data_IF_030232883549
#
_entry.id   IF_030232883549
#
_cell.length_a   1.000
_cell.length_b   1.000
_cell.length_c   1.000
_cell.angle_alpha   90.00
_cell.angle_beta   90.00
_cell.angle_gamma   90.00
#
_symmetry.space_group_name_H-M   'P 1'
#
loop_
_entity.id
_entity.type
_entity.pdbx_description
1 polymer ?
#
# COMPACT_ATOMS: atom_id res chain seq x y z
N UNK A 1 -28.73 28.63 10.95
CA UNK A 1 -28.89 29.81 12.47
C UNK A 1 -29.70 29.31 13.23
N UNK A 2 -28.41 28.72 14.05
CA UNK A 2 -28.76 28.34 15.65
C UNK A 2 -27.91 29.42 16.45
N UNK A 3 -28.13 30.11 17.42
CA UNK A 3 -27.68 30.86 17.77
C UNK A 3 -26.77 30.52 19.21
N UNK A 4 -25.67 31.26 19.15
CA UNK A 4 -25.15 30.98 20.58
C UNK A 4 -26.22 31.72 21.75
N UNK A 5 -26.87 30.81 23.08
CA UNK A 5 -27.02 30.68 24.21
C UNK A 5 -27.70 29.58 24.89
N UNK A 6 -26.92 29.12 25.26
CA UNK A 6 -27.35 28.17 26.50
C UNK A 6 -26.36 27.42 27.05
N UNK A 7 -25.18 28.35 27.84
CA UNK A 7 -24.53 27.55 28.37
C UNK A 7 -24.28 28.58 30.24
N UNK A 8 -24.85 28.85 31.02
CA UNK A 8 -24.88 29.03 32.11
C UNK A 8 -26.33 29.04 33.02
N UNK A 9 -26.06 27.83 33.90
CA UNK A 9 -26.69 27.72 35.36
C UNK A 9 -26.80 26.80 35.34
N UNK A 10 -25.94 26.46 36.43
CA UNK A 10 -26.34 25.62 37.91
C UNK A 10 -25.02 25.77 38.56
N UNK A 11 -24.63 26.89 39.26
CA UNK A 11 -23.90 27.06 40.57
C UNK A 11 -24.18 26.93 42.19
N UNK A 12 -23.84 26.40 42.82
CA UNK A 12 -23.57 26.55 44.00
C UNK A 12 -24.74 25.54 45.39
N UNK A 13 -24.19 24.90 45.60
CA UNK A 13 -24.44 24.54 47.42
C UNK A 13 -23.67 23.61 47.83
N UNK A 14 -21.73 23.62 47.95
CA UNK A 14 -21.39 22.98 49.02
C UNK A 14 -21.90 22.63 50.43
N UNK A 15 -21.92 22.01 50.73
CA UNK A 15 -22.31 21.59 52.82
C UNK A 15 -21.06 20.33 52.86
N UNK A 16 -19.98 21.29 53.77
CA UNK A 16 -19.06 20.46 54.32
C UNK A 16 -19.50 19.36 55.37
N UNK A 17 -19.16 18.26 54.68
CA UNK A 17 -19.21 17.38 56.06
C UNK A 17 -17.84 16.16 56.21
N UNK A 18 -16.83 17.06 57.34
CA UNK A 18 -15.80 16.46 57.49
C UNK A 18 -15.68 14.68 58.28
N UNK A 19 -15.79 13.67 57.29
CA UNK A 19 -15.64 12.19 57.78
C UNK A 19 -13.88 11.79 57.70
N UNK A 20 -12.96 11.97 58.29
CA UNK A 20 -12.19 11.26 58.67
C UNK A 20 -12.29 9.57 58.22
N UNK A 21 -11.75 9.13 57.16
CA UNK A 21 -12.72 7.25 57.18
C UNK A 21 -11.06 7.44 55.68
N UNK A 22 -10.19 6.10 56.23
CA UNK A 22 -9.38 5.32 56.20
C UNK A 22 -8.90 5.81 54.33
N UNK A 23 -7.55 5.99 54.01
CA UNK A 23 -7.15 6.24 52.69
C UNK A 23 -6.66 4.89 52.66
N UNK A 24 -7.71 4.21 51.61
CA UNK A 24 -7.75 3.06 50.74
C UNK A 24 -6.47 3.42 50.02
N UNK A 25 -5.58 2.99 49.96
CA UNK A 25 -4.44 3.34 48.82
C UNK A 25 -4.91 2.37 47.61
N UNK A 26 -5.25 3.42 46.66
CA UNK A 26 -6.05 2.82 45.73
C UNK A 26 -4.75 1.86 45.06
N UNK A 27 -5.32 0.90 44.85
CA UNK A 27 -4.87 -0.51 44.04
C UNK A 27 -4.31 -0.23 42.58
N UNK A 28 -2.88 0.51 42.32
CA UNK A 28 -2.26 0.80 40.87
C UNK A 28 -3.18 -0.30 39.76
N UNK A 29 -4.00 -0.14 38.67
CA UNK A 29 -4.80 -0.48 37.89
C UNK A 29 -3.07 -1.90 37.51
N UNK A 30 -3.41 -2.61 37.32
CA UNK A 30 -2.40 -3.46 36.37
C UNK A 30 -1.73 -2.86 34.69
N UNK A 31 -0.15 -2.14 35.34
CA UNK A 31 -0.03 -1.81 34.24
C UNK A 31 -0.07 -2.66 32.95
N UNK A 32 -0.88 -1.85 31.72
CA UNK A 32 -0.82 -3.10 30.42
C UNK A 32 0.17 -3.36 29.83
N UNK A 33 0.53 -4.45 29.92
CA UNK A 33 1.39 -5.44 29.37
C UNK A 33 2.07 -4.51 28.28
N UNK A 34 3.59 -4.27 27.90
CA UNK A 34 4.21 -3.78 27.28
C UNK A 34 3.83 -4.15 25.59
N UNK A 35 3.93 -3.08 24.70
CA UNK A 35 3.36 -3.80 23.09
C UNK A 35 3.97 -4.38 22.64
N UNK A 36 4.41 -5.02 22.06
CA UNK A 36 5.26 -5.95 20.90
C UNK A 36 6.08 -5.07 20.14
N UNK A 37 5.09 -3.74 19.36
CA UNK A 37 5.77 -2.82 19.05
C UNK A 37 5.78 -2.01 19.09
N UNK A 38 6.50 -0.69 18.59
CA UNK A 38 5.86 0.58 19.10
C UNK A 38 5.71 1.47 17.46
N UNK A 39 5.20 2.01 16.79
CA UNK A 39 4.99 2.87 16.15
C UNK A 39 4.94 4.52 16.45
N UNK A 40 6.23 5.41 16.22
CA UNK A 40 6.24 7.02 16.28
C UNK A 40 5.80 7.18 14.97
N UNK A 41 5.02 8.24 15.59
CA UNK A 41 4.67 9.14 13.55
C UNK A 41 5.25 10.70 14.11
N UNK A 42 5.96 10.73 13.23
CA UNK A 42 6.58 11.95 13.93
C UNK A 42 7.17 13.21 12.52
N UNK A 43 7.58 14.32 12.89
CA UNK A 43 8.38 15.39 12.02
C UNK A 43 9.53 14.76 11.26
N UNK A 44 9.54 14.66 10.30
CA UNK A 44 11.10 13.69 10.23
C UNK A 44 11.56 15.30 8.86
N UNK A 45 13.25 15.18 8.91
CA UNK A 45 13.37 15.67 7.64
C UNK A 45 13.99 14.96 6.87
N UNK A 46 13.65 14.68 5.39
CA UNK A 46 13.79 13.13 4.66
C UNK A 46 14.99 13.60 3.63
N UNK A 47 16.08 12.56 3.53
CA UNK A 47 17.41 13.42 2.70
C UNK A 47 17.29 12.20 1.87
N UNK A 48 16.90 12.47 0.31
CA UNK A 48 17.15 11.83 -0.37
C UNK A 48 18.24 11.93 -1.61
N UNK A 49 19.18 12.89 -1.27
CA UNK A 49 20.65 12.91 -1.68
C UNK A 49 20.78 14.44 -1.26
N UNK A 50 21.98 14.94 -0.76
CA UNK A 50 22.26 15.93 -0.25
C UNK A 50 21.71 17.19 -0.84
N UNK A 51 21.31 17.60 -1.87
CA UNK A 51 20.49 18.44 -2.48
C UNK A 51 19.11 18.21 -2.20
N UNK A 52 18.48 16.99 -2.31
CA UNK A 52 17.12 16.68 -1.97
C UNK A 52 16.77 16.81 -0.84
N UNK A 53 16.29 17.31 -0.22
CA UNK A 53 15.71 17.22 1.20
C UNK A 53 14.60 18.28 1.67
N UNK A 54 13.66 16.69 1.87
CA UNK A 54 11.94 17.15 1.84
C UNK A 54 10.99 17.28 3.85
N UNK A 55 10.74 18.25 3.91
CA UNK A 55 10.02 17.84 5.28
C UNK A 55 9.08 16.91 5.16
N UNK A 56 9.00 16.00 6.17
CA UNK A 56 7.99 14.92 5.91
C UNK A 56 7.66 14.86 7.27
N UNK A 57 6.61 13.32 7.18
CA UNK A 57 6.14 12.81 8.68
C UNK A 57 6.58 11.48 8.44
N UNK A 58 7.20 11.06 9.00
CA UNK A 58 7.98 9.31 9.06
C UNK A 58 7.64 7.95 10.14
N UNK A 59 7.41 7.07 9.66
CA UNK A 59 7.70 6.10 11.29
C UNK A 59 9.14 5.61 11.70
N UNK A 60 8.98 5.98 12.91
CA UNK A 60 10.01 5.73 13.68
C UNK A 60 11.90 6.65 13.38
N UNK A 61 11.24 7.68 12.96
CA UNK A 61 12.63 8.76 12.16
C UNK A 61 13.44 8.12 11.18
N UNK A 62 12.64 7.42 10.05
CA UNK A 62 13.31 6.39 8.72
C UNK A 62 11.92 6.29 7.80
N UNK A 63 12.49 6.64 6.38
CA UNK A 63 11.85 6.13 5.49
C UNK A 63 12.63 5.23 4.22
N UNK A 64 12.17 3.62 4.34
CA UNK A 64 10.68 3.45 4.92
C UNK A 64 10.72 3.27 6.22
N UNK A 65 9.90 3.30 6.77
CA UNK A 65 9.48 2.76 8.23
C UNK A 65 10.11 1.87 8.80
N UNK A 66 10.35 1.22 9.49
CA UNK A 66 10.94 0.00 10.85
C UNK A 66 10.27 -1.22 9.53
N UNK A 67 11.13 -2.28 8.90
CA UNK A 67 10.44 -3.35 8.56
C UNK A 67 9.96 -4.57 9.90
N UNK A 68 8.76 -4.22 9.74
CA UNK A 68 7.51 -5.02 11.39
C UNK A 68 7.61 -6.69 10.77
N UNK A 69 8.42 -7.56 11.40
CA UNK A 69 8.15 -9.22 11.40
C UNK A 69 7.37 -9.83 12.49
N UNK A 70 6.03 -10.72 11.69
CA UNK A 70 5.09 -11.23 12.42
C UNK A 70 4.85 -12.16 11.90
N UNK A 71 4.15 -13.13 13.22
CA UNK A 71 4.00 -14.40 12.71
C UNK A 71 2.58 -14.46 13.08
N UNK A 72 2.18 -15.18 11.79
CA UNK A 72 1.08 -15.60 11.55
C UNK A 72 0.35 -16.44 12.34
N UNK A 73 -1.33 -15.75 13.00
CA UNK A 73 -1.79 -16.99 14.05
C UNK A 73 -0.88 -16.48 15.59
N UNK A 74 -0.48 -15.74 15.83
CA UNK A 74 0.23 -14.87 16.87
C UNK A 74 -0.54 -13.74 16.78
N UNK A 75 -1.26 -13.68 17.50
CA UNK A 75 -2.22 -12.55 18.63
C UNK A 75 -0.59 -11.22 19.11
N UNK A 76 -0.46 -9.97 18.83
CA UNK A 76 0.55 -9.09 18.81
C UNK A 76 -0.38 -7.44 19.30
N UNK A 77 0.56 -6.59 20.19
CA UNK A 77 -0.22 -5.56 20.55
C UNK A 77 0.79 -4.36 19.86
N UNK A 78 0.48 -3.56 19.13
CA UNK A 78 1.10 -2.24 18.73
C UNK A 78 0.87 -1.31 19.25
N UNK A 79 1.81 -0.48 19.62
CA UNK A 79 1.43 1.17 20.42
C UNK A 79 1.52 1.82 18.93
N UNK A 80 0.94 2.82 19.09
CA UNK A 80 1.34 3.91 18.09
C UNK A 80 1.11 5.36 18.67
N UNK A 81 1.97 5.78 18.70
CA UNK A 81 2.32 7.21 19.03
C UNK A 81 2.38 8.04 17.86
N UNK A 82 1.30 9.37 17.94
CA UNK A 82 0.99 9.99 16.83
C UNK A 82 2.05 11.49 17.37
N UNK A 83 2.93 12.06 17.27
CA UNK A 83 3.69 13.14 17.32
C UNK A 83 3.61 14.19 16.32
N UNK A 84 2.72 13.68 15.21
CA UNK A 84 2.82 15.22 14.31
C UNK A 84 1.99 15.97 14.69
N UNK A 85 1.69 17.03 13.57
CA UNK A 85 0.45 17.93 13.93
C UNK A 85 -0.75 18.09 13.51
N UNK A 86 -0.95 16.50 12.14
CA UNK A 86 -2.40 16.27 12.44
C UNK A 86 -3.18 15.27 12.66
N UNK A 87 -4.16 14.87 12.46
CA UNK A 87 -4.44 13.36 13.26
C UNK A 87 -4.27 12.26 12.20
N UNK A 88 -3.95 11.03 12.75
CA UNK A 88 -3.10 10.03 11.73
C UNK A 88 -3.78 8.75 11.93
N UNK A 89 -3.81 7.88 10.93
CA UNK A 89 -4.38 6.21 11.16
C UNK A 89 -3.13 5.77 10.17
N UNK A 90 -3.10 4.46 11.21
CA UNK A 90 -2.13 3.49 9.81
C UNK A 90 -2.99 2.71 9.96
N UNK A 91 -2.65 2.11 8.16
CA UNK A 91 -3.59 1.07 7.38
C UNK A 91 -2.67 -0.07 7.38
N UNK A 92 -3.13 -1.63 7.74
CA UNK A 92 -2.38 -2.47 7.54
C UNK A 92 -2.78 -3.16 6.72
N UNK A 93 -2.30 -3.00 4.88
CA UNK A 93 -2.27 -2.81 4.39
C UNK A 93 -2.38 -4.59 3.43
N UNK A 94 -3.19 -5.30 3.35
CA UNK A 94 -3.31 -6.67 2.79
C UNK A 94 -3.71 -7.83 4.16
N UNK A 95 -3.94 -7.03 5.09
CA UNK A 95 -4.67 -8.10 6.38
C UNK A 95 -5.60 -7.69 6.29
N UNK A 96 -6.44 -9.33 7.33
CA UNK A 96 -7.72 -9.49 7.15
C UNK A 96 -7.87 -9.01 8.92
N UNK A 97 -8.28 -7.39 9.03
CA UNK A 97 -8.12 -6.95 10.59
C UNK A 97 -9.88 -7.08 10.41
N UNK A 98 -10.19 -6.74 11.83
CA UNK A 98 -11.83 -5.47 12.08
C UNK A 98 -11.47 -4.87 11.38
N UNK A 99 -12.78 -3.80 10.97
CA UNK A 99 -12.69 -2.56 10.39
C UNK A 99 -12.14 -1.74 11.36
N UNK A 100 -11.76 -1.67 12.56
CA UNK A 100 -11.82 -0.44 13.65
C UNK A 100 -10.29 -0.71 13.87
N UNK A 101 -9.73 -1.34 13.47
CA UNK A 101 -8.37 -2.11 13.52
C UNK A 101 -7.40 -2.04 12.22
N UNK A 102 -8.72 -1.98 11.20
CA UNK A 102 -7.75 -1.69 9.72
C UNK A 102 -7.24 -0.48 9.22
N UNK A 103 -7.88 0.68 9.45
CA UNK A 103 -6.60 1.91 9.46
C UNK A 103 -7.03 2.55 8.62
N UNK A 104 -8.68 2.15 7.98
CA UNK A 104 -9.36 3.35 7.14
C UNK A 104 -10.06 4.27 7.66
N UNK A 105 -10.81 5.37 8.28
CA UNK A 105 -11.76 6.08 8.45
C UNK A 105 -13.03 5.51 8.07
N UNK A 106 -13.18 5.48 6.52
CA UNK A 106 -14.63 4.99 5.52
C UNK A 106 -15.40 3.57 6.71
N UNK A 107 -14.31 2.64 6.97
CA UNK A 107 -14.80 1.19 7.43
C UNK A 107 -14.75 1.70 8.70
N UNK A 108 -14.42 2.57 9.94
CA UNK A 108 -14.61 2.79 11.25
C UNK A 108 -13.58 2.79 12.14
N UNK A 109 -12.48 2.77 11.63
CA UNK A 109 -11.45 3.14 12.25
C UNK A 109 -10.52 4.16 12.51
N UNK A 110 -10.54 4.51 13.93
CA UNK A 110 -10.58 6.22 14.62
C UNK A 110 -9.14 6.47 14.59
N UNK A 111 -9.64 7.90 14.14
CA UNK A 111 -8.28 8.75 13.71
C UNK A 111 -7.30 8.88 15.15
N UNK A 112 -5.81 8.77 15.24
CA UNK A 112 -5.13 9.51 16.56
C UNK A 112 -4.59 10.83 16.78
N UNK A 113 -5.35 10.99 17.48
CA UNK A 113 -5.09 12.79 17.70
C UNK A 113 -3.84 13.15 17.82
N UNK A 114 -3.35 14.36 17.15
CA UNK A 114 -1.77 15.14 17.72
C UNK A 114 -1.52 14.82 19.27
N UNK A 115 -0.42 14.15 19.53
CA UNK A 115 0.09 13.85 20.69
C UNK A 115 -0.30 12.66 21.75
N UNK A 116 -1.48 12.37 20.45
CA UNK A 116 -2.19 10.91 21.36
C UNK A 116 -1.21 9.80 21.02
N UNK A 117 -1.41 8.53 22.07
CA UNK A 117 -1.16 7.21 21.17
C UNK A 117 -2.31 6.14 21.49
N UNK A 118 -2.23 5.25 20.53
CA UNK A 118 -3.56 4.14 20.42
C UNK A 118 -2.53 2.69 20.46
N UNK A 119 -3.39 1.53 21.36
CA UNK A 119 -3.20 0.36 21.34
C UNK A 119 -3.87 -0.50 20.67
N UNK A 120 -3.09 -1.26 19.27
CA UNK A 120 -3.57 -1.76 18.80
C UNK A 120 -3.80 -3.82 18.83
N UNK A 121 -4.49 -4.34 19.09
CA UNK A 121 -3.94 -5.96 19.33
C UNK A 121 -4.87 -6.81 18.13
N UNK A 122 -3.97 -7.21 17.58
CA UNK A 122 -4.66 -8.27 16.55
C UNK A 122 -4.03 -9.46 16.43
N UNK A 123 -4.73 -10.58 15.57
CA UNK A 123 -3.85 -11.69 15.07
C UNK A 123 -3.33 -11.53 13.85
N UNK A 124 -2.41 -11.22 13.05
CA UNK A 124 -2.19 -11.17 11.86
C UNK A 124 -2.41 -12.29 10.90
N UNK A 125 -3.07 -12.08 9.84
CA UNK A 125 -3.40 -12.92 9.01
C UNK A 125 -3.50 -12.14 7.69
N UNK A 126 -3.54 -12.64 6.37
CA UNK A 126 -2.92 -13.65 5.95
C UNK A 126 -1.14 -13.38 6.14
N UNK A 127 -0.59 -14.97 5.83
CA UNK A 127 0.93 -15.09 5.91
C UNK A 127 1.56 -13.83 4.41
N UNK A 128 2.80 -13.51 4.45
CA UNK A 128 3.30 -13.17 3.08
C UNK A 128 3.79 -11.89 2.95
N UNK A 129 4.50 -11.19 2.30
CA UNK A 129 5.02 -9.92 2.16
C UNK A 129 3.84 -9.17 1.95
N UNK A 130 3.54 -7.89 3.12
CA UNK A 130 2.63 -7.10 3.26
C UNK A 130 3.11 -5.19 3.60
N UNK A 131 2.34 -4.46 4.07
CA UNK A 131 3.25 -3.24 4.38
C UNK A 131 2.11 -2.43 5.00
N UNK A 132 2.70 -1.71 5.85
CA UNK A 132 1.58 -0.78 6.04
C UNK A 132 1.74 0.63 5.59
N UNK A 133 1.00 1.75 5.71
CA UNK A 133 1.34 3.31 5.48
C UNK A 133 -0.16 4.19 5.72
N UNK A 134 -0.28 5.44 5.53
CA UNK A 134 -1.36 6.34 6.33
C UNK A 134 -2.11 6.07 5.55
N UNK A 135 -3.66 5.80 5.92
CA UNK A 135 -4.48 6.49 4.78
C UNK A 135 -5.20 7.93 5.00
N UNK A 136 -4.47 8.50 5.61
CA UNK A 136 -5.03 10.12 5.41
C UNK A 136 -4.99 10.75 4.13
N UNK A 137 -6.12 11.39 4.30
CA UNK A 137 -6.30 12.29 2.39
C UNK A 137 -5.01 13.82 2.96
N UNK A 138 -4.41 13.28 1.85
CA UNK A 138 -3.54 14.72 1.51
C UNK A 138 -4.35 15.95 0.69
N UNK A 139 -5.23 15.70 0.14
CA UNK A 139 -6.54 17.20 -0.41
C UNK A 139 -5.73 17.69 -1.15
N UNK A 140 -4.94 18.94 -1.27
CA UNK A 140 -4.26 20.04 -1.75
C UNK A 140 -2.62 19.74 -1.23
N UNK A 141 -2.83 19.53 -0.11
CA UNK A 141 -1.30 19.33 0.63
C UNK A 141 -0.09 18.49 -0.26
N UNK A 142 -0.08 18.21 -1.46
CA UNK A 142 1.09 17.41 -2.15
C UNK A 142 2.47 16.98 -1.11
N UNK A 143 1.97 17.41 -0.21
CA UNK A 143 3.41 16.53 1.14
C UNK A 143 2.59 15.76 2.09
N UNK A 144 1.42 15.93 2.45
CA UNK A 144 0.67 14.41 3.21
C UNK A 144 0.36 13.52 2.45
N UNK A 145 -0.06 12.45 3.62
CA UNK A 145 -1.23 11.42 2.80
C UNK A 145 0.20 10.62 2.37
N UNK A 146 -0.11 9.82 1.14
CA UNK A 146 0.87 9.02 0.62
C UNK A 146 2.35 9.71 0.08
N UNK A 147 2.06 11.13 -0.31
CA UNK A 147 3.50 11.92 -0.75
C UNK A 147 4.31 12.08 0.62
N UNK A 148 3.80 11.68 1.82
CA UNK A 148 4.76 11.50 2.46
C UNK A 148 5.73 10.45 2.79
N UNK A 149 6.69 10.19 3.71
CA UNK A 149 7.52 8.98 4.16
C UNK A 149 6.40 8.12 5.27
N UNK A 150 5.40 8.10 5.50
CA UNK A 150 4.47 7.64 6.32
C UNK A 150 3.83 5.72 5.59
N UNK A 151 5.37 4.89 5.46
CA UNK A 151 4.95 3.69 5.01
C UNK A 151 5.90 2.79 5.01
N UNK A 152 6.10 1.61 5.19
CA UNK A 152 6.78 0.60 5.66
C UNK A 152 6.50 -0.99 5.27
N UNK A 153 7.59 -1.82 5.46
CA UNK A 153 7.38 -3.65 5.50
C UNK A 153 6.77 -4.26 6.34
N UNK A 154 5.77 -5.00 5.50
CA UNK A 154 5.63 -6.19 7.14
C UNK A 154 5.59 -6.99 6.58
N UNK A 155 6.35 -7.81 7.04
CA UNK A 155 6.77 -9.76 6.71
C UNK A 155 5.90 -10.52 7.79
N UNK A 156 4.91 -11.45 7.35
CA UNK A 156 4.36 -12.02 8.05
C UNK A 156 4.65 -13.36 7.86
N UNK A 157 5.24 -13.97 8.80
CA UNK A 157 5.39 -15.50 8.67
C UNK A 157 4.69 -16.49 8.66
N UNK A 158 4.78 -17.30 7.69
CA UNK A 158 3.16 -18.42 8.03
C UNK A 158 3.39 -19.12 9.47
N UNK A 159 2.51 -19.79 10.02
CA UNK A 159 2.65 -20.75 11.15
C UNK A 159 3.58 -21.71 11.02
N UNK A 160 3.33 -22.58 10.02
CA UNK A 160 3.74 -23.57 10.04
C UNK A 160 5.62 -23.44 9.30
N UNK A 161 6.57 -24.55 9.27
CA UNK A 161 7.69 -24.39 8.12
C UNK A 161 7.26 -24.63 6.88
N UNK A 162 8.59 -23.26 6.55
CA UNK A 162 8.55 -22.89 5.13
C UNK A 162 9.87 -23.03 4.81
N UNK A 163 10.06 -23.79 4.41
CA UNK A 163 11.88 -23.82 4.19
C UNK A 163 11.89 -22.78 2.83
N UNK A 164 13.45 -22.16 3.36
CA UNK A 164 13.39 -20.92 2.46
C UNK A 164 14.12 -21.62 1.14
N UNK A 165 13.83 -21.40 -0.08
CA UNK A 165 14.33 -21.73 -1.23
C UNK A 165 15.47 -20.42 -2.21
N UNK A 166 15.88 -19.75 -1.00
CA UNK A 166 17.04 -18.41 -0.94
C UNK A 166 17.69 -18.53 0.43
N UNK A 167 18.84 -17.99 -0.43
CA UNK A 167 20.11 -17.51 0.90
C UNK A 167 19.64 -16.50 1.54
N UNK A 168 19.13 -15.55 1.25
CA UNK A 168 19.25 -13.82 1.63
C UNK A 168 17.53 -13.54 1.45
N UNK A 169 17.23 -12.22 2.47
CA UNK A 169 15.72 -11.56 1.89
C UNK A 169 16.14 -10.08 1.69
N UNK A 170 15.78 -9.38 0.46
CA UNK A 170 15.98 -7.45 0.46
C UNK A 170 14.81 -7.40 0.27
N UNK A 171 14.68 -5.85 0.87
CA UNK A 171 13.51 -5.25 0.98
C UNK A 171 13.84 -4.29 0.34
N UNK A 172 12.94 -3.59 -1.18
CA UNK A 172 13.12 -2.36 -1.90
C UNK A 172 11.71 -2.00 -1.60
N UNK A 173 11.62 -0.60 -1.58
CA UNK A 173 10.61 0.19 -1.60
C UNK A 173 10.26 1.39 -2.56
N UNK A 174 9.85 1.37 -3.51
CA UNK A 174 9.54 2.34 -4.61
C UNK A 174 9.18 3.61 -3.99
N UNK A 175 9.34 4.56 -4.37
CA UNK A 175 8.66 6.51 -3.99
C UNK A 175 9.03 7.34 -4.64
N UNK A 176 8.09 8.44 -5.07
CA UNK A 176 8.71 9.41 -5.46
C UNK A 176 8.26 10.45 -4.43
N UNK A 177 9.11 11.62 -4.74
CA UNK A 177 8.76 12.73 -4.07
C UNK A 177 8.90 13.92 -4.86
N UNK A 178 8.58 15.09 -3.60
CA UNK A 178 8.82 16.65 -4.44
C UNK A 178 7.37 17.05 -5.25
N UNK A 179 6.14 16.08 -4.98
CA UNK A 179 5.23 15.95 -5.60
C UNK A 179 4.91 17.65 -6.24
N UNK A 180 4.10 18.06 -7.25
CA UNK A 180 3.88 19.48 -7.57
C UNK A 180 2.58 19.05 -8.39
N UNK A 181 1.50 20.13 -8.39
CA UNK A 181 0.42 19.81 -9.91
C UNK A 181 0.91 20.52 -11.16
N UNK A 182 0.93 20.04 -11.90
CA UNK A 182 1.34 20.54 -13.23
C UNK A 182 -0.13 20.28 -13.52
N UNK A 183 -0.33 20.88 -14.73
CA UNK A 183 -1.20 21.24 -16.18
C UNK A 183 -1.38 19.77 -16.70
N UNK A 184 -2.53 19.08 -17.33
CA UNK A 184 -2.37 17.91 -18.20
C UNK A 184 -2.97 19.20 -19.73
N UNK A 185 -2.54 18.51 -20.60
CA UNK A 185 -3.16 18.41 -21.62
C UNK A 185 -4.34 19.05 -21.99
N UNK A 186 -5.55 18.90 -21.30
CA UNK A 186 -6.69 19.12 -21.52
C UNK A 186 -7.13 20.30 -19.98
N UNK A 187 -5.97 21.05 -19.83
CA UNK A 187 -5.77 21.73 -18.06
C UNK A 187 -6.28 21.30 -17.17
N UNK A 188 -6.67 19.96 -16.77
CA UNK A 188 -6.54 20.23 -15.77
C UNK A 188 -5.68 19.48 -14.83
N UNK A 189 -5.25 19.52 -13.68
CA UNK A 189 -4.23 19.37 -12.53
C UNK A 189 -3.54 17.63 -12.38
N UNK A 190 -2.30 17.30 -12.47
CA UNK A 190 -2.34 15.91 -12.09
C UNK A 190 -0.68 16.12 -11.21
N UNK A 191 -0.25 15.54 -10.52
CA UNK A 191 1.22 15.71 -10.01
C UNK A 191 2.08 14.82 -10.48
N UNK A 192 3.22 15.97 -10.56
CA UNK A 192 5.08 15.80 -10.97
C UNK A 192 5.35 15.26 -10.19
N UNK A 193 6.46 14.65 -9.77
CA UNK A 193 7.58 14.24 -8.93
C UNK A 193 9.18 14.99 -9.51
N UNK A 194 9.63 15.32 -8.16
CA UNK A 194 11.18 15.96 -8.42
C UNK A 194 12.04 14.79 -8.51
N UNK A 195 11.92 13.81 -7.63
CA UNK A 195 12.67 13.01 -7.09
C UNK A 195 12.20 11.46 -7.06
N UNK A 196 12.62 10.56 -7.12
CA UNK A 196 12.51 9.12 -7.25
C UNK A 196 13.47 8.17 -6.64
N UNK A 197 13.00 7.44 -5.61
CA UNK A 197 13.73 6.35 -4.61
C UNK A 197 13.64 5.09 -4.55
N UNK A 198 14.70 4.60 -4.36
CA UNK A 198 14.44 3.36 -3.66
C UNK A 198 15.17 2.76 -2.02
N UNK A 199 14.00 2.74 -1.01
CA UNK A 199 14.56 2.96 0.00
C UNK A 199 14.46 4.56 0.47
N UNK A 200 14.19 5.26 0.32
CA UNK A 200 14.48 6.34 0.44
C UNK A 200 15.90 7.22 -0.18
N UNK A 201 16.93 6.28 -1.18
CA UNK A 201 17.56 7.36 -1.65
C UNK A 201 17.72 7.05 -2.62
N UNK A 202 18.06 8.44 -3.81
CA UNK A 202 18.34 8.08 -5.15
C UNK A 202 19.17 7.63 -5.48
N UNK A 203 19.54 6.97 -6.37
CA UNK A 203 20.72 6.12 -7.20
C UNK A 203 21.89 6.69 -7.08
N UNK A 204 22.74 6.39 -6.56
CA UNK A 204 24.55 6.39 -6.14
C UNK A 204 24.17 7.44 -4.72
N UNK A 205 23.23 7.24 -3.92
CA UNK A 205 23.16 7.96 -2.74
C UNK A 205 22.92 7.28 -1.76
N UNK A 206 22.68 6.23 -1.80
CA UNK A 206 21.94 5.03 -1.10
C UNK A 206 23.22 3.20 -0.56
N UNK A 207 23.37 3.22 0.16
CA UNK A 207 24.52 2.16 0.84
C UNK A 207 24.13 0.86 -0.87
N UNK A 208 25.28 0.22 -1.25
CA UNK A 208 24.73 -1.14 -2.22
C UNK A 208 23.83 -2.03 -1.56
N UNK A 209 23.67 -2.73 -2.28
CA UNK A 209 22.81 -3.79 -1.99
C UNK A 209 23.66 -4.62 -2.03
N UNK A 210 24.73 -5.56 -0.92
CA UNK A 210 26.16 -6.71 -1.61
C UNK A 210 25.59 -7.96 -1.60
N UNK A 211 26.25 -8.96 -3.12
CA UNK A 211 25.42 -10.19 -3.01
C UNK A 211 26.76 -11.04 -2.90
N UNK A 212 26.93 -12.06 -3.24
CA UNK A 212 27.52 -12.98 -3.34
C UNK A 212 27.20 -13.76 -4.61
N UNK A 213 28.18 -14.08 -5.61
CA UNK A 213 28.10 -15.36 -6.74
C UNK A 213 27.54 -16.58 -6.44
N UNK A 214 26.59 -16.81 -6.94
CA UNK A 214 25.93 -18.21 -6.82
C UNK A 214 24.38 -17.87 -5.69
N UNK A 215 24.83 -16.45 -5.05
CA UNK A 215 23.36 -16.48 -3.92
C UNK A 215 22.47 -16.63 -4.71
N UNK A 216 21.32 -16.74 -4.31
CA UNK A 216 19.78 -16.49 -4.41
C UNK A 216 19.12 -15.63 -3.67
N UNK A 217 18.61 -14.69 -3.86
CA UNK A 217 18.18 -13.60 -3.23
C UNK A 217 17.03 -13.58 -3.26
N UNK A 218 16.02 -13.41 -2.48
CA UNK A 218 14.88 -12.93 -2.05
C UNK A 218 15.17 -12.13 -2.55
N UNK A 219 14.12 -11.31 -3.18
CA UNK A 219 14.11 -9.53 -3.35
C UNK A 219 12.31 -8.87 -2.92
N UNK A 220 12.08 -8.72 -2.10
CA UNK A 220 11.14 -8.15 -2.14
C UNK A 220 10.12 -6.76 -2.61
N UNK A 221 10.22 -6.13 -2.98
CA UNK A 221 9.92 -5.20 -3.86
C UNK A 221 8.21 -4.76 -4.35
N UNK A 222 8.18 -3.26 -3.08
CA UNK A 222 7.09 -2.74 -3.00
C UNK A 222 6.91 -1.41 -4.03
N UNK A 223 5.84 -0.97 -4.58
CA UNK A 223 5.59 0.36 -5.25
C UNK A 223 4.73 0.97 -4.02
N UNK A 224 5.17 1.70 -3.39
CA UNK A 224 4.58 2.69 -2.22
C UNK A 224 4.39 4.04 -2.62
N UNK A 225 4.83 4.10 -4.15
CA UNK A 225 4.81 5.58 -4.71
C UNK A 225 3.07 6.00 -5.14
N UNK A 226 2.63 7.27 -4.93
CA UNK A 226 1.54 7.57 -4.43
C UNK A 226 0.77 8.13 -5.22
N UNK A 227 1.06 7.51 -6.85
CA UNK A 227 0.62 7.69 -7.87
C UNK A 227 1.22 6.59 -9.27
N UNK A 228 2.59 7.37 -9.08
CA UNK A 228 3.37 6.34 -10.26
C UNK A 228 3.81 4.78 -10.60
N UNK A 229 3.17 4.29 -11.23
CA UNK A 229 3.33 3.14 -11.74
C UNK A 229 4.89 2.63 -12.51
N UNK A 230 5.55 2.02 -11.78
CA UNK A 230 6.99 1.71 -11.89
C UNK A 230 7.88 0.27 -12.43
N UNK A 231 8.21 0.51 -13.43
CA UNK A 231 8.99 -0.78 -14.27
C UNK A 231 10.50 -0.65 -14.17
N UNK A 232 10.86 -1.87 -13.21
CA UNK A 232 12.14 -1.84 -12.49
C UNK A 232 13.02 -3.07 -13.01
N UNK A 233 13.95 -3.18 -13.45
CA UNK A 233 15.16 -4.15 -13.75
C UNK A 233 16.10 -4.14 -13.22
N UNK A 234 16.82 -5.84 -13.13
CA UNK A 234 18.17 -5.80 -12.49
C UNK A 234 18.75 -6.33 -14.29
N UNK A 235 20.28 -4.88 -14.40
CA UNK A 235 20.93 -5.57 -15.40
C UNK A 235 21.34 -6.91 -15.51
N UNK A 236 21.67 -7.83 -16.41
CA UNK A 236 22.04 -8.78 -16.34
C UNK A 236 21.78 -10.22 -15.90
N UNK A 237 20.88 -10.01 -14.91
CA UNK A 237 19.87 -10.77 -14.11
C UNK A 237 18.53 -10.72 -14.76
N UNK A 238 17.27 -11.96 -14.08
CA UNK A 238 16.27 -12.18 -14.23
C UNK A 238 15.73 -12.28 -12.95
N UNK A 239 14.30 -12.18 -13.27
CA UNK A 239 13.38 -11.98 -11.77
C UNK A 239 12.62 -13.51 -11.75
N UNK A 240 12.59 -14.34 -10.97
CA UNK A 240 11.70 -15.07 -11.00
C UNK A 240 10.79 -14.99 -10.14
N UNK A 241 9.43 -14.70 -10.47
CA UNK A 241 8.25 -14.26 -9.64
C UNK A 241 7.86 -15.42 -9.10
N UNK A 242 7.73 -15.28 -7.70
CA UNK A 242 7.08 -16.44 -6.70
C UNK A 242 5.91 -16.40 -6.03
N UNK A 243 5.86 -14.81 -5.58
CA UNK A 243 4.24 -14.21 -5.47
C UNK A 243 4.33 -12.57 -5.69
N UNK A 244 2.82 -12.34 -5.87
CA UNK A 244 2.34 -11.21 -5.39
C UNK A 244 1.48 -10.88 -4.65
N UNK A 245 1.04 -9.80 -3.91
CA UNK A 245 0.72 -9.26 -2.84
C UNK A 245 1.09 -9.99 -2.02
N UNK A 246 1.84 -10.73 -1.48
CA UNK A 246 1.89 -11.58 -0.33
C UNK A 246 1.48 -13.09 -0.48
N UNK A 247 0.61 -13.37 -1.63
CA UNK A 247 -0.03 -14.43 -2.12
C UNK A 247 0.99 -15.44 -2.80
N UNK A 248 1.14 -16.49 -2.73
CA UNK A 248 2.30 -17.14 -4.19
C UNK A 248 1.63 -17.43 -5.48
N UNK A 249 2.10 -17.01 -6.67
CA UNK A 249 1.62 -16.89 -7.69
C UNK A 249 1.58 -18.75 -8.03
N UNK A 250 0.25 -18.82 -8.54
CA UNK A 250 0.44 -20.57 -8.78
C UNK A 250 1.78 -21.48 -10.05
N UNK A 251 2.08 -20.13 -10.99
CA UNK A 251 3.33 -20.73 -12.21
C UNK A 251 4.29 -19.24 -11.69
N UNK A 252 5.34 -19.90 -10.81
CA UNK A 252 6.27 -19.05 -11.20
C UNK A 252 6.85 -19.08 -12.51
N UNK A 253 7.46 -18.00 -13.04
CA UNK A 253 7.71 -17.19 -13.96
C UNK A 253 9.10 -16.02 -13.71
N UNK A 254 10.06 -16.77 -15.04
CA UNK A 254 10.99 -15.78 -14.93
C UNK A 254 10.93 -14.35 -16.13
N UNK A 255 11.37 -13.19 -15.38
CA UNK A 255 10.81 -12.02 -16.76
C UNK A 255 12.19 -11.18 -16.56
N UNK A 256 12.58 -10.51 -17.35
CA UNK A 256 13.73 -9.76 -17.10
C UNK A 256 13.35 -8.07 -16.50
N UNK A 257 11.97 -7.47 -16.52
CA UNK A 257 11.83 -6.73 -15.99
C UNK A 257 9.79 -7.15 -14.91
N UNK A 258 9.67 -6.26 -13.70
CA UNK A 258 8.77 -6.20 -13.21
C UNK A 258 7.73 -4.41 -13.75
N UNK A 259 6.71 -4.98 -13.24
CA UNK A 259 5.72 -3.70 -13.29
C UNK A 259 4.68 -3.55 -12.27
N UNK A 260 5.19 -2.48 -11.38
CA UNK A 260 4.30 -2.34 -10.37
C UNK A 260 3.58 -0.81 -10.36
N UNK A 261 2.39 -1.31 -9.96
CA UNK A 261 1.32 -0.51 -9.64
C UNK A 261 1.51 0.20 -8.34
N UNK A 262 1.21 1.52 -8.00
CA UNK A 262 0.98 1.69 -6.51
C UNK A 262 0.48 0.44 -5.71
N UNK A 263 1.08 0.63 -4.54
CA UNK A 263 0.85 -0.49 -3.32
C UNK A 263 0.79 -2.57 -3.95
N UNK A 264 1.05 -2.54 -5.03
CA UNK A 264 1.28 -3.59 -5.52
C UNK A 264 2.40 -4.40 -5.21
N UNK A 265 2.88 -5.32 -4.29
CA UNK A 265 3.94 -6.21 -4.47
C UNK A 265 4.36 -7.24 -4.96
N UNK A 266 5.71 -7.51 -5.07
CA UNK A 266 6.43 -8.66 -5.59
C UNK A 266 7.41 -9.46 -5.02
N UNK A 267 7.65 -10.56 -4.43
CA UNK A 267 8.62 -11.18 -4.34
C UNK A 267 9.04 -12.12 -5.34
N UNK A 268 10.27 -11.95 -5.37
CA UNK A 268 11.30 -12.47 -6.86
C UNK A 268 12.33 -12.85 -6.08
N UNK A 269 12.50 -14.35 -6.56
CA UNK A 269 14.05 -14.66 -6.53
C UNK A 269 15.32 -14.75 -8.27
N UNK A 270 15.98 -13.65 -7.45
CA UNK A 270 16.90 -13.03 -8.24
C UNK A 270 18.62 -14.88 -8.16
N UNK A 271 18.84 -14.86 -9.10
CA UNK A 271 20.09 -15.91 -9.13
C UNK A 271 21.21 -15.26 -9.25
N UNK A 272 22.35 -14.86 -8.57
CA UNK A 272 23.45 -13.97 -8.31
C UNK A 272 24.06 -14.45 -9.61
N UNK A 273 24.11 -14.79 -11.00
CA UNK A 273 25.13 -15.17 -11.83
C UNK A 273 25.63 -14.60 -12.75
N UNK A 274 25.95 -13.15 -12.72
CA UNK A 274 26.54 -12.57 -13.60
C UNK A 274 27.20 -11.28 -12.60
N UNK A 275 28.83 -11.48 -11.47
CA UNK A 275 29.83 -10.34 -11.48
C UNK A 275 29.71 -9.68 -12.01
N UNK A 276 30.04 -8.48 -10.96
CA UNK A 276 29.97 -7.06 -11.27
C UNK A 276 29.61 -6.42 -10.23
N UNK A 277 28.96 -5.04 -10.75
CA UNK A 277 28.34 -3.69 -10.69
C UNK A 277 27.34 -3.33 -10.90
N UNK A 278 26.38 -3.19 -10.83
CA UNK A 278 24.94 -3.30 -11.38
C UNK A 278 24.17 -2.11 -10.75
N UNK A 279 22.75 -1.51 -11.75
CA UNK A 279 21.78 -1.21 -10.75
C UNK A 279 20.61 -2.05 -11.31
N UNK A 280 20.07 -2.07 -10.45
CA UNK A 280 18.93 -1.89 -10.56
C UNK A 280 18.26 -1.30 -10.23
N UNK A 281 17.24 -0.44 -11.73
CA UNK A 281 16.60 0.72 -11.36
C UNK A 281 15.43 0.57 -12.44
N UNK A 282 14.51 1.75 -12.46
CA UNK A 282 13.88 2.32 -13.81
C UNK A 282 14.15 1.72 -15.10
N UNK A 283 13.18 1.10 -15.75
CA UNK A 283 13.43 1.18 -17.34
C UNK A 283 13.35 2.61 -18.02
N UNK A 284 12.49 3.16 -17.65
CA UNK A 284 12.36 4.60 -18.03
C UNK A 284 13.34 5.57 -17.70
N UNK A 285 13.97 6.12 -18.62
CA UNK A 285 14.88 7.31 -18.52
C UNK A 285 14.97 8.29 -17.64
N UNK A 286 13.81 8.97 -17.62
CA UNK A 286 13.61 10.09 -17.15
C UNK A 286 13.32 9.89 -15.81
N UNK A 287 12.54 8.64 -15.40
CA UNK A 287 12.71 8.31 -13.64
C UNK A 287 13.80 7.58 -12.99
N UNK A 288 14.28 7.10 -14.02
CA UNK A 288 16.07 6.72 -13.51
C UNK A 288 16.98 7.59 -13.17
N UNK A 289 16.80 8.87 -14.22
CA UNK A 289 17.95 10.21 -13.96
C UNK A 289 17.26 10.57 -12.76
N UNK A 290 15.99 10.92 -12.53
CA UNK A 290 15.26 10.96 -11.05
C UNK A 290 15.74 10.73 -10.01
N UNK A 291 16.25 9.28 -10.24
CA UNK A 291 17.07 8.80 -8.87
C UNK A 291 16.62 7.48 -8.44
N UNK A 292 15.61 7.02 -9.29
CA UNK A 292 15.34 5.40 -8.91
C UNK A 292 15.79 4.94 -9.91
N UNK A 293 16.77 4.06 -8.23
CA UNK A 293 17.87 3.23 -8.73
C UNK A 293 18.12 2.85 -7.18
N UNK A 294 19.11 1.48 -7.20
CA UNK A 294 19.64 1.52 -6.52
C UNK A 294 21.12 0.34 -6.95
N UNK A 295 22.12 0.18 -6.08
CA UNK A 295 23.71 -0.20 -6.43
C UNK A 295 23.45 -1.79 -6.12
N UNK A 296 23.76 -2.86 -6.72
CA UNK A 296 23.74 -4.20 -6.75
C UNK A 296 25.50 -4.56 -6.77
N UNK A 297 26.20 -4.73 -6.07
CA UNK A 297 27.37 -5.24 -6.00
C UNK A 297 27.93 -6.38 -5.48
N UNK A 298 28.54 -7.08 -6.62
CA UNK A 298 29.08 -8.64 -5.86
C UNK A 298 30.13 -8.41 -5.40
N UNK A 299 30.69 -9.37 -4.26
CA UNK A 299 31.62 -9.22 -3.38
C UNK A 299 32.54 -9.22 -3.85
N UNK A 300 33.84 -8.36 -3.56
CA UNK A 300 35.22 -8.56 -4.62
C UNK A 300 35.28 -7.95 -6.12
N UNK A 301 33.77 -7.34 -6.17
CA UNK A 301 34.05 -6.39 -7.48
C UNK A 301 33.90 -4.93 -7.65
N UNK A 302 34.35 -4.30 -7.84
CA UNK A 302 34.30 -2.55 -7.63
C UNK A 302 34.39 -2.14 -9.20
N UNK A 303 33.92 -0.94 -9.42
CA UNK A 303 34.06 -0.18 -10.33
C UNK A 303 32.77 0.38 -10.37
N UNK A 304 32.07 1.59 -11.83
CA UNK A 304 30.81 2.34 -12.01
C UNK A 304 29.69 1.60 -12.17
N UNK A 305 29.07 1.42 -11.49
CA UNK A 305 27.29 0.50 -11.58
C UNK A 305 27.68 0.67 -13.42
N UNK A 306 26.74 -0.62 -13.65
CA UNK A 306 26.24 -0.71 -15.14
C UNK A 306 24.78 -1.12 -15.33
N UNK A 307 24.46 -0.07 -16.22
CA UNK A 307 23.01 -0.37 -17.06
C UNK A 307 22.80 -0.95 -18.43
N UNK A 308 22.35 -1.56 -18.19
CA UNK A 308 22.05 -2.63 -19.70
C UNK A 308 20.59 -2.11 -19.54
N UNK A 309 19.86 -2.15 -20.56
CA UNK A 309 18.50 -1.69 -20.89
C UNK A 309 18.10 -3.19 -21.19
N UNK A 310 16.77 -3.65 -20.09
CA UNK A 310 16.07 -4.91 -20.27
C UNK A 310 15.70 -4.97 -22.27
N UNK A 311 15.60 -6.33 -23.08
CA UNK A 311 14.93 -6.29 -24.04
C UNK A 311 13.49 -6.91 -24.33
N UNK A 312 13.58 -7.44 -23.12
CA UNK A 312 12.06 -7.70 -23.15
C UNK A 312 11.27 -7.20 -22.09
N UNK A 313 10.48 -6.36 -22.34
CA UNK A 313 9.59 -5.12 -21.42
C UNK A 313 7.96 -5.95 -21.45
N UNK A 314 7.92 -7.18 -21.68
CA UNK A 314 6.33 -7.54 -21.53
C UNK A 314 6.00 -7.76 -20.25
N UNK A 315 5.07 -7.46 -19.76
CA UNK A 315 4.61 -7.67 -18.24
C UNK A 315 2.76 -8.45 -18.75
N UNK A 316 2.65 -9.25 -18.22
CA UNK A 316 0.96 -9.37 -18.33
C UNK A 316 1.06 -10.92 -17.23
N UNK A 317 -0.11 -10.69 -16.42
CA UNK A 317 -0.31 -11.22 -15.35
C UNK A 317 -0.59 -12.85 -15.81
N UNK A 318 -1.15 -12.70 -16.56
CA UNK A 318 -1.55 -14.29 -17.13
C UNK A 318 -0.62 -15.25 -17.11
N UNK A 319 0.89 -14.57 -17.14
CA UNK A 319 1.94 -15.82 -16.99
C UNK A 319 2.16 -16.29 -15.75
N UNK A 320 1.80 -15.57 -14.64
CA UNK A 320 1.70 -16.28 -13.28
C UNK A 320 0.80 -17.12 -12.93
N UNK A 321 -0.33 -16.75 -13.76
CA UNK A 321 -1.92 -17.67 -13.63
C UNK A 321 -1.87 -18.90 -14.01
N UNK A 322 -2.67 -19.89 -13.37
CA UNK A 322 -3.57 -21.14 -14.78
C UNK A 322 -4.08 -20.40 -15.61
N UNK A 323 -4.16 -20.95 -17.22
CA UNK A 323 -5.03 -20.45 -18.18
C UNK A 323 -6.35 -20.94 -17.60
N UNK A 324 -7.54 -20.44 -17.99
CA UNK A 324 -8.58 -20.67 -17.80
C UNK A 324 -9.23 -20.68 -19.34
N UNK A 325 -10.47 -21.30 -19.67
CA UNK A 325 -11.13 -21.13 -20.60
C UNK A 325 -12.27 -20.70 -20.25
N UNK A 326 -13.22 -19.66 -20.97
CA UNK A 326 -14.15 -19.06 -20.69
C UNK A 326 -15.59 -19.35 -19.31
N UNK A 327 -15.70 -20.53 -20.05
CA UNK A 327 -16.71 -21.44 -19.45
C UNK A 327 -16.27 -21.77 -17.52
N UNK A 328 -14.68 -21.98 -17.77
CA UNK A 328 -13.88 -22.63 -16.09
C UNK A 328 -13.52 -21.30 -15.65
N UNK A 329 -13.98 -19.97 -16.12
CA UNK A 329 -13.84 -18.74 -15.26
C UNK A 329 -14.36 -18.27 -14.19
N UNK A 330 -13.99 -18.33 -13.03
CA UNK A 330 -14.09 -17.77 -12.23
C UNK A 330 -15.88 -19.06 -11.54
N UNK A 331 -16.45 -18.45 -10.66
CA UNK A 331 -17.95 -19.41 -10.05
C UNK A 331 -19.00 -19.12 -10.80
N UNK A 332 -19.75 -20.11 -11.07
CA UNK A 332 -20.88 -19.91 -12.01
C UNK A 332 -22.21 -19.03 -10.60
N UNK A 333 -22.10 -19.66 -9.24
CA UNK A 333 -22.80 -19.12 -8.05
C UNK A 333 -22.40 -17.81 -7.86
N UNK A 334 -21.25 -16.69 -8.70
CA UNK A 334 -21.06 -15.68 -8.32
C UNK A 334 -21.87 -14.93 -8.20
N UNK A 335 -22.05 -13.79 -7.25
CA UNK A 335 -22.97 -12.39 -7.34
C UNK A 335 -22.22 -11.47 -8.45
N UNK A 336 -22.44 -11.19 -9.60
CA UNK A 336 -22.28 -9.84 -9.99
C UNK A 336 -22.40 -8.26 -9.80
N UNK A 337 -21.19 -7.32 -9.21
CA UNK A 337 -21.44 -6.14 -9.17
C UNK A 337 -20.44 -5.67 -9.92
N UNK A 338 -21.46 -5.04 -11.28
CA UNK A 338 -20.94 -3.71 -11.97
C UNK A 338 -20.40 -2.86 -11.29
N UNK A 339 -19.37 -2.29 -12.21
CA UNK A 339 -18.54 -1.12 -11.58
C UNK A 339 -18.03 -0.05 -12.86
N UNK A 340 -18.38 0.53 -12.79
CA UNK A 340 -17.97 1.83 -14.06
C UNK A 340 -17.05 2.48 -13.89
N UNK A 341 -16.04 2.76 -14.04
CA UNK A 341 -14.84 4.21 -13.34
C UNK A 341 -14.89 5.28 -14.60
N UNK A 342 -15.16 6.17 -14.45
CA UNK A 342 -14.75 7.58 -15.03
C UNK A 342 -14.37 8.69 -14.14
N UNK A 343 -14.20 9.73 -15.07
CA UNK A 343 -13.60 11.09 -14.66
C UNK A 343 -14.96 12.31 -14.93
N UNK A 344 -14.91 13.38 -14.26
CA UNK A 344 -15.25 14.12 -14.48
C UNK A 344 -14.65 15.77 -14.67
N UNK A 345 -13.83 16.29 -15.27
CA UNK A 345 -13.65 17.20 -15.65
C UNK A 345 -14.09 18.83 -14.68
N UNK A 346 -13.26 19.10 -13.78
CA UNK A 346 -13.74 20.21 -13.07
C UNK A 346 -13.59 21.62 -13.31
N UNK A 347 -12.75 21.84 -14.70
CA UNK A 347 -12.80 23.25 -14.71
C UNK A 347 -10.98 23.21 -15.09
N UNK A 348 -10.07 24.10 -16.00
CA UNK A 348 -9.07 24.31 -16.44
C UNK A 348 -8.20 24.81 -14.85
N UNK A 349 -7.14 23.89 -14.05
CA UNK A 349 -6.47 24.73 -12.88
C UNK A 349 -7.57 23.80 -11.94
N UNK A 350 -8.04 22.79 -12.36
CA UNK A 350 -8.76 22.00 -10.80
C UNK A 350 -8.50 20.43 -11.47
N UNK A 351 -8.42 19.70 -10.17
CA UNK A 351 -7.99 18.40 -10.75
C UNK A 351 -9.39 17.41 -11.34
N UNK A 352 -8.90 17.01 -11.97
CA UNK A 352 -10.64 15.81 -12.11
C UNK A 352 -11.33 15.18 -10.60
N UNK A 353 -12.13 15.25 -11.06
CA UNK A 353 -13.56 14.73 -10.22
C UNK A 353 -13.86 12.71 -10.36
N UNK A 354 -13.30 11.94 -9.75
CA UNK A 354 -13.41 10.62 -10.16
C UNK A 354 -14.75 9.81 -9.53
N UNK A 355 -15.13 9.11 -10.48
CA UNK A 355 -16.52 8.26 -10.09
C UNK A 355 -16.51 7.15 -9.93
N UNK A 356 -17.04 6.46 -9.15
CA UNK A 356 -17.81 5.33 -9.72
C UNK A 356 -19.50 5.21 -9.62
N UNK A 357 -19.47 4.34 -11.09
CA UNK A 357 -21.28 3.91 -11.60
C UNK A 357 -21.82 5.51 -11.67
N UNK A 358 -21.06 6.69 -11.49
CA UNK A 358 -21.32 8.04 -11.80
C UNK A 358 -21.20 8.66 -10.89
N UNK A 359 -20.71 8.66 -9.82
CA UNK A 359 -20.58 9.15 -8.16
C UNK A 359 -19.36 8.91 -7.75
N UNK A 360 -18.89 10.32 -7.02
CA UNK A 360 -17.97 10.19 -6.10
C UNK A 360 -18.53 10.37 -4.90
N UNK A 361 -17.20 9.57 -4.26
CA UNK A 361 -17.57 9.35 -2.81
C UNK A 361 -17.69 10.95 -2.04
N UNK A 362 -18.54 11.02 -0.67
CA UNK A 362 -19.15 10.17 0.17
C UNK A 362 -20.66 9.66 -0.72
N UNK A 363 -20.98 10.16 -1.66
CA UNK A 363 -22.33 9.96 -2.59
C UNK A 363 -22.44 8.33 -3.24
N UNK A 364 -21.11 7.85 -3.19
CA UNK A 364 -21.02 6.31 -4.03
C UNK A 364 -22.38 5.47 -3.47
N UNK A 365 -23.06 4.35 -4.08
CA UNK A 365 -23.67 3.30 -3.44
C UNK A 365 -22.68 2.49 -2.31
N UNK A 366 -23.42 1.63 -2.03
CA UNK A 366 -23.13 0.87 -0.59
C UNK A 366 -23.49 -0.67 -0.84
N UNK A 367 -22.56 -1.02 -1.85
CA UNK A 367 -23.13 -2.63 -1.90
C UNK A 367 -23.12 -3.41 -0.99
N UNK A 368 -24.24 -4.44 -0.81
CA UNK A 368 -24.65 -4.79 0.56
C UNK A 368 -24.15 -6.23 -0.16
N UNK A 369 -23.05 -6.92 0.49
CA UNK A 369 -21.83 -8.48 0.64
C UNK A 369 -22.83 -9.33 1.92
N UNK A 370 -23.52 -10.40 1.70
CA UNK A 370 -23.50 -11.76 2.86
C UNK A 370 -22.20 -12.45 2.70
N UNK A 371 -21.87 -12.60 4.05
CA UNK A 371 -21.33 -13.43 4.50
C UNK A 371 -21.39 -14.84 4.14
N UNK A 372 -19.89 -15.32 3.55
CA UNK A 372 -19.73 -16.51 2.63
C UNK A 372 -19.83 -16.72 1.10
N UNK A 373 -20.67 -15.38 0.94
CA UNK A 373 -21.12 -15.61 -0.61
C UNK A 373 -20.17 -15.27 -1.15
N UNK A 374 -19.68 -15.93 -2.56
CA UNK A 374 -18.65 -15.27 -3.97
C UNK A 374 -19.12 -14.14 -4.54
N UNK A 375 -18.40 -13.12 -4.91
CA UNK A 375 -18.77 -11.99 -5.55
C UNK A 375 -17.87 -12.06 -6.95
N UNK A 376 -18.21 -11.00 -8.31
CA UNK A 376 -17.85 -11.12 -9.11
C UNK A 376 -17.73 -9.66 -9.24
N UNK A 377 -16.23 -8.48 -9.35
CA UNK A 377 -16.47 -7.46 -9.28
C UNK A 377 -16.34 -7.38 -11.04
N UNK A 378 -16.95 -6.39 -12.19
CA UNK A 378 -16.85 -6.76 -13.45
C UNK A 378 -16.31 -4.84 -13.26
N UNK A 379 -15.46 -4.52 -13.51
CA UNK A 379 -14.88 -3.52 -13.64
C UNK A 379 -14.58 -2.96 -15.30
N UNK A 380 -15.41 -1.90 -15.70
CA UNK A 380 -15.12 -1.14 -16.98
C UNK A 380 -14.34 0.23 -16.63
N UNK A 381 -13.26 0.76 -17.12
CA UNK A 381 -12.35 1.61 -16.98
C UNK A 381 -12.85 2.41 -18.17
N UNK A 382 -13.42 3.39 -17.95
CA UNK A 382 -13.85 4.39 -19.48
C UNK A 382 -13.15 5.52 -19.05
N UNK A 383 -11.91 5.27 -18.22
CA UNK A 383 -11.15 6.68 -17.93
C UNK A 383 -10.12 6.53 -18.76
N UNK A 384 -9.20 7.57 -19.49
CA UNK A 384 -8.23 7.27 -20.00
C UNK A 384 -6.30 6.97 -19.30
N UNK A 385 -6.95 7.21 -18.02
CA UNK A 385 -5.64 6.35 -17.10
C UNK A 385 -6.02 5.03 -16.42
N UNK A 386 -4.56 4.77 -16.10
CA UNK A 386 -4.53 3.17 -15.40
C UNK A 386 -5.07 3.26 -13.82
N UNK A 387 -5.75 2.22 -13.34
CA UNK A 387 -6.05 2.40 -12.06
C UNK A 387 -5.65 1.32 -10.85
N UNK A 388 -4.69 1.21 -9.85
CA UNK A 388 -5.25 0.14 -9.21
C UNK A 388 -5.99 0.33 -8.52
N UNK A 389 -6.35 -0.44 -8.58
CA UNK A 389 -7.79 -0.81 -7.41
C UNK A 389 -7.43 -1.64 -6.31
N UNK A 390 -7.60 -1.17 -4.88
CA UNK A 390 -7.63 -2.45 -3.82
C UNK A 390 -8.87 -2.32 -3.05
N UNK A 391 -8.90 -3.52 -2.64
CA UNK A 391 -10.17 -4.46 -1.53
C UNK A 391 -9.51 -4.16 -0.25
N UNK A 392 -9.77 -3.65 0.44
CA UNK A 392 -9.31 -3.57 2.27
C UNK A 392 -10.08 -5.10 2.78
N UNK A 393 -8.74 -5.91 3.36
CA UNK A 393 -9.98 -6.59 4.29
C UNK A 393 -9.72 -8.20 3.83
N UNK A 394 -9.66 -7.95 1.74
CA UNK A 394 -9.77 -9.58 1.54
C UNK A 394 -8.66 -9.07 0.22
N UNK A 395 -8.55 -10.79 -0.08
CA UNK A 395 -8.10 -11.15 -1.90
C UNK A 395 -8.63 -11.10 -2.39
N UNK A 396 -8.44 -11.34 -3.64
CA UNK A 396 -9.79 -11.81 -4.92
C UNK A 396 -8.74 -12.22 -5.81
N UNK A 397 -9.23 -13.10 -6.48
CA UNK A 397 -9.02 -14.36 -7.86
C UNK A 397 -9.14 -13.26 -9.33
N UNK A 398 -7.93 -13.29 -10.15
CA UNK A 398 -7.76 -12.26 -10.59
C UNK A 398 -8.46 -13.20 -12.40
N UNK A 399 -9.34 -13.22 -12.91
CA UNK A 399 -9.75 -13.99 -14.09
C UNK A 399 -10.03 -13.69 -15.43
N UNK A 400 -9.67 -12.22 -15.59
CA UNK A 400 -9.54 -11.53 -16.86
C UNK A 400 -8.85 -10.08 -16.36
N UNK A 401 -7.91 -9.66 -17.21
CA UNK A 401 -7.31 -8.29 -17.35
C UNK A 401 -7.38 -7.59 -18.35
N UNK A 402 -8.00 -6.63 -19.11
CA UNK A 402 -8.45 -5.74 -20.12
C UNK A 402 -8.42 -6.57 -21.91
N UNK A 403 -7.49 -6.86 -22.41
CA UNK A 403 -7.73 -8.05 -23.76
C UNK A 403 -6.95 -9.23 -23.42
N UNK A 404 -6.71 -9.11 -21.96
CA UNK A 404 -6.06 -10.43 -21.73
C UNK A 404 -6.49 -11.78 -21.92
N UNK A 405 -5.95 -12.59 -21.55
CA UNK A 405 -6.24 -14.48 -21.62
C UNK A 405 -7.24 -14.39 -20.40
N UNK A 406 -8.14 -15.42 -20.40
CA UNK A 406 -8.70 -15.96 -19.36
C UNK A 406 -7.61 -16.47 -17.96
N UNK A 407 -7.66 -16.10 -16.73
CA UNK A 407 -6.62 -17.20 -15.96
C UNK A 407 -7.98 -17.48 -14.58
N UNK A 408 -6.85 -18.25 -13.49
CA UNK A 408 -7.13 -18.66 -12.54
C UNK A 408 -6.12 -18.71 -11.38
N UNK A 409 -6.88 -18.56 -10.12
CA UNK A 409 -5.46 -19.01 -9.25
C UNK A 409 -4.88 -17.94 -8.61
N UNK A 410 -4.70 -16.57 -9.73
CA UNK A 410 -4.03 -15.65 -9.18
C UNK A 410 -4.53 -14.98 -8.16
N UNK A 411 -4.16 -14.58 -6.56
CA UNK A 411 -4.77 -13.72 -5.70
C UNK A 411 -3.97 -12.80 -5.71
N UNK A 412 -4.43 -11.97 -5.44
CA UNK A 412 -4.02 -10.20 -5.48
C UNK A 412 -4.82 -9.69 -4.68
N UNK A 413 -4.57 -8.55 -3.82
CA UNK A 413 -5.25 -7.60 -2.71
C UNK A 413 -5.58 -5.78 -3.72
N UNK A 414 -4.50 -6.01 -4.70
CA UNK A 414 -4.42 -4.55 -5.62
C UNK A 414 -4.26 -4.89 -7.06
N UNK A 415 -5.02 -4.40 -8.14
CA UNK A 415 -4.88 -4.76 -9.45
C UNK A 415 -5.12 -3.39 -9.96
N UNK A 416 -4.10 -3.32 -11.24
CA UNK A 416 -4.09 -2.33 -12.00
C UNK A 416 -4.95 -2.65 -13.07
N UNK A 417 -5.98 -1.92 -13.30
CA UNK A 417 -7.10 -1.61 -14.31
C UNK A 417 -6.77 -1.20 -15.50
N UNK A 418 -6.28 -1.37 -16.98
CA UNK A 418 -5.61 -0.78 -17.80
C UNK A 418 -6.89 0.19 -18.07
N UNK A 419 -6.54 1.70 -18.86
CA UNK A 419 -7.16 2.25 -19.29
C UNK A 419 -8.27 1.72 -20.20
N UNK A 420 -10.24 2.44 -20.70
CA UNK A 420 -10.46 2.01 -21.89
C UNK A 420 -10.99 0.22 -22.09
N UNK A 421 -10.49 -0.50 -20.85
CA UNK A 421 -10.65 -2.03 -20.83
C UNK A 421 -11.86 -2.12 -19.77
N UNK A 422 -12.23 -3.88 -19.82
CA UNK A 422 -12.73 -4.58 -18.83
C UNK A 422 -11.69 -5.23 -17.93
N UNK A 423 -12.37 -5.80 -16.26
CA UNK A 423 -11.37 -6.53 -15.74
C UNK A 423 -12.50 -6.94 -14.93
N UNK A 424 -12.27 -8.52 -14.84
CA UNK A 424 -13.13 -9.27 -13.62
C UNK A 424 -12.20 -10.10 -12.64
N UNK A 425 -12.57 -10.06 -11.41
CA UNK A 425 -12.34 -10.31 -9.98
C UNK A 425 -13.04 -11.00 -9.30
N UNK A 426 -13.06 -12.21 -8.84
CA UNK A 426 -14.03 -12.77 -7.84
C UNK A 426 -13.12 -12.77 -6.46
N UNK A 427 -14.10 -12.56 -5.41
CA UNK A 427 -13.76 -12.48 -3.73
C UNK A 427 -14.77 -13.19 -3.47
N UNK A 428 -14.60 -13.81 -1.93
CA UNK A 428 -15.64 -14.20 -1.16
C UNK A 428 -15.59 -13.62 0.04
N UNK A 429 -16.64 -12.79 0.20
CA UNK A 429 -16.93 -12.09 1.36
C UNK A 429 -17.13 -12.77 2.89
N UNK A 430 -16.22 -12.91 3.24
CA UNK A 430 -15.70 -13.41 4.84
C UNK A 430 -15.30 -12.87 5.84
N UNK A 431 -15.24 -11.36 5.54
CA UNK A 431 -14.66 -10.38 6.72
C UNK A 431 -15.59 -9.71 6.72
N UNK A 432 -16.69 -9.82 7.98
CA UNK A 432 -17.86 -9.22 8.23
C UNK A 432 -17.15 -7.51 8.49
N UNK A 433 -18.05 -6.54 8.62
CA UNK A 433 -18.09 -5.27 8.27
C UNK A 433 -17.98 -4.23 7.36
N UNK A 434 -17.87 -2.96 7.20
CA UNK A 434 -17.51 -2.38 6.43
C UNK A 434 -16.06 -2.49 5.47
N UNK A 435 -16.12 -2.46 4.36
CA UNK A 435 -14.64 -2.73 3.45
C UNK A 435 -14.72 -1.36 2.32
N UNK A 436 -13.85 -0.55 2.51
CA UNK A 436 -13.09 -0.13 1.91
C UNK A 436 -13.10 -0.40 0.23
N UNK A 437 -13.25 0.13 -1.40
CA UNK A 437 -13.01 -0.32 -2.00
C UNK A 437 -12.44 1.22 -2.79
N UNK A 438 -10.99 1.25 -3.68
CA UNK A 438 -10.38 2.47 -3.96
C UNK A 438 -9.76 2.41 -4.46
N UNK A 439 -9.53 2.99 -5.73
CA UNK A 439 -8.17 3.41 -6.78
C UNK A 439 -6.89 3.87 -5.25
N UNK A 440 -5.98 3.41 -5.56
CA UNK A 440 -4.99 3.38 -4.62
C UNK A 440 -3.73 4.74 -4.95
N UNK A 441 -3.84 5.17 -6.31
CA UNK A 441 -3.54 6.41 -6.03
C UNK A 441 -4.42 7.23 -5.40
N UNK A 442 -2.89 8.76 -4.45
CA UNK A 442 -3.80 9.38 -3.57
C UNK A 442 -4.54 10.31 -4.24
N UNK A 443 -4.18 11.16 -5.37
CA UNK A 443 -5.32 12.24 -5.76
C UNK A 443 -6.69 11.50 -6.46
N UNK A 444 -6.52 10.02 -7.11
CA UNK A 444 -8.07 9.66 -7.41
C UNK A 444 -8.68 9.16 -6.53
N UNK A 445 -8.11 8.44 -5.71
CA UNK A 445 -8.89 8.60 -3.70
C UNK A 445 -9.16 9.77 -3.25
N UNK A 446 -8.04 10.54 -3.09
CA UNK A 446 -9.12 11.72 -2.55
C UNK A 446 -9.95 12.90 -3.30
N UNK A 447 -10.23 12.51 -4.55
CA UNK A 447 -11.20 13.25 -5.13
C UNK A 447 -12.48 12.16 -5.72
N UNK A 448 -12.38 11.47 -4.81
CA UNK A 448 -13.97 10.37 -4.72
C UNK A 448 -13.54 9.19 -5.74
N UNK A 449 -12.57 8.71 -5.94
CA UNK A 449 -12.51 7.21 -6.74
C UNK A 449 -12.35 6.44 -5.12
N UNK A 450 -14.20 6.54 -4.47
CA UNK A 450 -14.14 5.60 -3.42
C UNK A 450 -15.39 4.74 -3.37
N UNK A 451 -15.80 3.92 -2.72
CA UNK A 451 -16.83 3.17 -2.26
C UNK A 451 -17.01 2.30 -1.40
N UNK A 452 -18.11 2.14 -0.02
CA UNK A 452 -17.72 0.88 1.05
C UNK A 452 -18.39 0.15 0.26
N UNK A 453 -18.03 -0.94 0.51
CA UNK A 453 -19.06 -2.55 0.62
C UNK A 453 -19.67 -2.45 2.22
N UNK A 454 -20.78 -2.88 2.39
CA UNK A 454 -21.11 -3.44 3.88
C UNK A 454 -21.62 -4.43 3.93
N UNK A 455 -21.56 -5.18 5.36
CA UNK A 455 -22.27 -6.60 5.39
C UNK A 455 -23.70 -6.33 5.66
N UNK A 456 -24.59 -7.90 5.43
CA UNK A 456 -25.68 -7.29 5.61
C UNK A 456 -26.20 -8.14 6.99
#
# INVERSE_FOLDING_TARGET
MLTRRRFAQFGAMASASLALGGMKLASAAPEAPAPDITLEIAPFLFEASPRHRFQTVAYNGQVPGPLLRMKQGREITVEIRNKSADPEVVHWHGLYLPPEIDGAMEEGSPMIAPGASTHLTFTPDPAGFRWFHTHTFAGRDLRKGQYGGQHGFLLIKPSGENPANYDREVFLGLHDWGARDIASDDGSLMPEYEVSTINGKMLGFGEPVQVKQGERVMMHILNSSPTEVHWVALSGHSFLVVEMDGGPVPRPAKVDMLRLAPAERVSAIVEMNAPGVWVLGEVRKHIQAAGMGVVIEYAGKTGAPRWIQPQNLLWDYAQFAEPATPDATGSASAIAIPLTFDSKFAGHGNPEVWRINGRSYPDTEEPVLRAGQRYRLVMKNLSTDDHPIHLHRHTFEVLHVGDGPNMRGLMKDVLLIPAKSTTEVEFTANHPGRTLFHCHQQDHMDRGFMMVFRYA
#
